data_IF_772825337172
#
_entry.id   IF_772825337172
#
_cell.length_a   1.000
_cell.length_b   1.000
_cell.length_c   1.000
_cell.angle_alpha   90.00
_cell.angle_beta   90.00
_cell.angle_gamma   90.00
#
_symmetry.space_group_name_H-M   'P 1'
#
loop_
_entity.id
_entity.type
_entity.pdbx_description
1 polymer ?
#
# COMPACT_ATOMS: atom_id res chain seq x y z
N UNK A 1 -12.06 -4.78 17.53
CA UNK A 1 -11.60 -3.65 16.60
C UNK A 1 -12.58 -2.95 15.68
N UNK A 2 -13.72 -3.99 14.87
CA UNK A 2 -14.43 -3.20 14.06
C UNK A 2 -15.32 -2.30 15.00
N UNK A 3 -15.43 -2.70 16.10
CA UNK A 3 -16.68 -1.21 16.65
C UNK A 3 -15.98 -0.01 16.89
N UNK A 4 -14.76 -0.12 16.76
CA UNK A 4 -14.21 1.65 16.67
C UNK A 4 -14.41 2.23 15.03
N UNK A 5 -14.20 1.04 14.01
CA UNK A 5 -14.53 1.63 12.33
C UNK A 5 -16.18 1.80 12.12
N UNK A 6 -16.98 1.02 13.04
CA UNK A 6 -18.52 1.27 12.98
C UNK A 6 -18.80 2.73 13.45
N UNK A 7 -17.88 3.03 14.79
CA UNK A 7 -18.21 4.35 15.62
C UNK A 7 -17.92 5.28 14.75
N UNK A 8 -16.63 5.36 13.72
CA UNK A 8 -16.40 6.39 12.69
C UNK A 8 -16.82 6.02 12.06
N UNK A 9 -17.17 5.71 10.96
CA UNK A 9 -18.31 5.44 10.14
C UNK A 9 -19.41 6.14 9.99
N UNK A 10 -20.36 6.00 11.65
CA UNK A 10 -21.69 6.24 11.75
C UNK A 10 -21.26 7.93 11.81
N UNK A 11 -20.49 8.48 12.98
CA UNK A 11 -20.23 9.49 13.86
C UNK A 11 -19.51 10.50 13.39
N UNK A 12 -18.39 10.10 12.15
CA UNK A 12 -17.41 11.36 12.16
C UNK A 12 -17.06 11.63 10.19
N UNK A 13 -17.50 10.63 9.03
CA UNK A 13 -17.71 10.55 8.12
C UNK A 13 -18.72 11.03 7.20
N UNK A 14 -19.75 11.14 7.55
CA UNK A 14 -21.15 11.72 7.14
C UNK A 14 -20.97 12.93 6.76
N UNK A 15 -20.06 14.24 7.94
CA UNK A 15 -19.78 15.24 7.82
C UNK A 15 -18.57 15.90 7.33
N UNK A 16 -17.95 14.97 6.12
CA UNK A 16 -16.77 15.32 6.15
C UNK A 16 -17.00 15.32 4.49
N UNK A 17 -17.74 15.46 3.58
CA UNK A 17 -17.95 14.87 2.11
C UNK A 17 -17.42 13.48 1.58
N UNK A 18 -17.38 13.49 0.71
CA UNK A 18 -16.74 12.39 -0.47
C UNK A 18 -14.88 12.70 -0.72
N UNK A 19 -14.38 13.99 -0.75
CA UNK A 19 -13.09 14.32 -0.58
C UNK A 19 -12.21 13.70 -0.04
N UNK A 20 -11.09 12.86 -0.56
CA UNK A 20 -10.11 12.09 0.01
C UNK A 20 -9.99 10.60 0.05
N UNK A 21 -8.70 10.08 0.43
CA UNK A 21 -8.29 8.48 0.35
C UNK A 21 -8.46 8.28 2.22
N UNK A 22 -8.27 7.10 2.53
CA UNK A 22 -8.57 6.42 3.75
C UNK A 22 -7.48 5.18 2.77
N UNK A 23 -6.53 5.18 3.77
CA UNK A 23 -5.07 3.45 3.46
C UNK A 23 -5.20 2.95 4.51
N UNK A 24 -5.73 1.88 4.45
CA UNK A 24 -5.55 0.61 5.59
C UNK A 24 -3.95 0.05 5.13
N UNK A 25 -3.24 -0.64 6.76
CA UNK A 25 -2.52 -1.26 6.52
C UNK A 25 -3.23 -2.12 7.68
N UNK A 26 -3.55 -3.98 7.48
CA UNK A 26 -3.76 -5.09 8.02
C UNK A 26 -2.97 -5.21 9.45
N UNK A 27 -1.85 -4.88 9.33
CA UNK A 27 -0.86 -5.57 10.35
C UNK A 27 -0.83 -6.34 10.31
N UNK A 28 0.61 -7.53 10.12
CA UNK A 28 0.32 -8.66 10.09
C UNK A 28 -1.30 -9.73 10.47
N UNK A 29 -2.29 -9.89 9.59
CA UNK A 29 -3.24 -10.73 9.62
C UNK A 29 -3.38 -12.13 10.00
N UNK A 30 -1.93 -12.57 10.13
CA UNK A 30 -1.28 -14.20 10.07
C UNK A 30 -1.97 -14.83 11.27
N UNK A 31 -2.32 -13.84 12.61
CA UNK A 31 -2.56 -13.96 13.61
C UNK A 31 -4.24 -14.00 13.89
N UNK A 32 -4.64 -13.60 13.20
CA UNK A 32 -6.61 -13.60 12.98
C UNK A 32 -6.86 -14.80 12.16
N UNK A 33 -7.98 -15.37 12.46
CA UNK A 33 -8.68 -16.23 11.50
C UNK A 33 -9.34 -15.80 10.38
N UNK A 34 -9.75 -17.00 9.51
CA UNK A 34 -10.31 -16.42 8.09
C UNK A 34 -11.33 -15.38 8.03
N UNK A 35 -12.04 -15.60 9.28
CA UNK A 35 -13.16 -14.98 9.53
C UNK A 35 -13.42 -13.77 9.68
N UNK A 36 -12.29 -13.21 10.65
CA UNK A 36 -11.92 -12.02 11.23
C UNK A 36 -11.36 -11.16 9.90
N UNK A 37 -10.54 -11.74 9.22
CA UNK A 37 -10.24 -11.10 7.96
C UNK A 37 -11.33 -10.57 6.99
N UNK A 38 -12.08 -11.56 6.89
CA UNK A 38 -13.04 -11.03 5.66
C UNK A 38 -13.65 -10.48 6.43
N UNK A 39 -14.43 -10.04 7.75
CA UNK A 39 -15.44 -9.20 8.19
C UNK A 39 -14.74 -7.74 8.37
N UNK A 40 -12.84 -8.13 8.79
CA UNK A 40 -12.24 -6.79 8.39
C UNK A 40 -12.37 -6.15 7.14
N UNK A 41 -12.30 -6.88 5.67
CA UNK A 41 -12.53 -6.54 4.15
C UNK A 41 -13.98 -5.88 4.17
N UNK A 42 -14.78 -6.61 4.39
CA UNK A 42 -16.12 -6.11 4.32
C UNK A 42 -16.48 -4.67 4.81
N UNK A 43 -16.11 -4.59 6.44
CA UNK A 43 -15.84 -3.12 6.87
C UNK A 43 -14.72 -2.18 6.38
N UNK A 44 -13.98 -2.47 5.73
CA UNK A 44 -13.44 -1.43 5.01
C UNK A 44 -14.12 -1.48 3.59
N UNK A 45 -14.34 -2.01 3.01
CA UNK A 45 -15.23 -1.92 1.31
C UNK A 45 -16.32 -0.95 2.16
N UNK A 46 -17.53 -0.94 3.35
CA UNK A 46 -18.25 0.28 3.78
C UNK A 46 -17.74 1.03 3.84
N UNK A 47 -16.63 1.73 3.90
CA UNK A 47 -15.99 2.77 4.22
C UNK A 47 -15.63 3.54 2.66
N UNK A 48 -16.06 3.00 1.45
CA UNK A 48 -15.41 3.35 -0.11
C UNK A 48 -16.65 4.09 -0.15
N UNK A 49 -18.11 4.26 0.55
CA UNK A 49 -19.56 4.82 0.77
C UNK A 49 -18.99 6.10 0.64
N UNK A 50 -17.61 6.53 1.65
CA UNK A 50 -17.25 7.86 2.14
C UNK A 50 -16.13 8.22 1.71
N UNK A 51 -15.14 7.11 1.15
CA UNK A 51 -13.68 7.84 1.08
C UNK A 51 -13.56 6.72 -0.06
N UNK A 52 -12.38 6.98 -0.70
CA UNK A 52 -11.58 6.49 -1.70
C UNK A 52 -10.28 5.34 -0.64
N UNK A 53 -11.24 4.26 -0.57
CA UNK A 53 -9.93 3.61 0.19
C UNK A 53 -9.07 2.56 -0.62
N UNK A 54 -7.92 2.98 0.14
CA UNK A 54 -6.91 1.88 -0.28
C UNK A 54 -6.74 0.70 0.49
N UNK A 55 -5.87 -0.30 0.34
CA UNK A 55 -5.59 -1.54 0.87
C UNK A 55 -4.14 -1.72 0.82
N UNK A 56 -3.02 -1.53 1.55
CA UNK A 56 -1.57 -1.57 1.56
C UNK A 56 -0.98 -3.12 1.66
N UNK A 57 -0.82 -3.77 1.23
CA UNK A 57 -0.12 -5.17 1.51
C UNK A 57 1.53 -5.74 1.22
N UNK A 58 1.88 -6.36 1.82
CA UNK A 58 3.18 -6.80 1.81
C UNK A 58 2.70 -8.60 0.99
N UNK A 59 3.44 -8.90 -0.01
CA UNK A 59 3.61 -9.85 -0.64
C UNK A 59 2.69 -11.25 0.04
N UNK A 60 2.99 -11.70 1.63
CA UNK A 60 2.51 -12.70 2.29
C UNK A 60 1.17 -12.44 2.60
N UNK A 61 1.04 -10.99 2.56
CA UNK A 61 -0.63 -10.77 3.13
C UNK A 61 -1.37 -10.75 1.77
N UNK A 62 -1.38 -10.40 0.68
CA UNK A 62 -1.78 -10.35 -0.09
C UNK A 62 -2.06 -11.73 -1.08
N UNK A 63 -1.29 -12.32 -0.78
CA UNK A 63 -1.26 -14.07 -0.77
C UNK A 63 -2.71 -14.81 -0.09
N UNK A 64 -2.41 -14.47 1.17
CA UNK A 64 -3.60 -14.67 2.36
C UNK A 64 -4.18 -14.52 1.88
N UNK A 65 -4.65 -13.01 1.76
CA UNK A 65 -5.91 -12.29 1.45
C UNK A 65 -6.74 -13.32 0.15
N UNK A 66 -5.36 -12.95 -1.15
CA UNK A 66 -6.51 -13.54 -2.02
C UNK A 66 -6.43 -14.57 -2.26
N UNK A 67 -6.17 -15.85 -1.45
CA UNK A 67 -6.61 -17.21 -1.24
C UNK A 67 -7.92 -17.78 -0.71
N UNK A 68 -8.32 -16.44 0.63
CA UNK A 68 -9.15 -16.43 0.92
C UNK A 68 -10.19 -15.72 0.46
N UNK A 69 -10.18 -15.09 -0.85
CA UNK A 69 -11.10 -14.32 -1.77
C UNK A 69 -11.11 -15.31 -3.04
N UNK A 70 -10.29 -16.27 -3.10
CA UNK A 70 -10.38 -16.90 -4.57
C UNK A 70 -10.08 -16.57 -5.43
N UNK A 71 -9.28 -16.02 -5.08
CA UNK A 71 -8.82 -14.50 -6.63
C UNK A 71 -7.51 -15.53 -7.27
N UNK A 72 -7.17 -15.17 -8.49
CA UNK A 72 -5.67 -15.89 -9.04
C UNK A 72 -4.62 -14.75 -8.81
N UNK A 73 -3.69 -15.87 -7.76
CA UNK A 73 -2.25 -15.55 -7.58
C UNK A 73 -1.30 -15.76 -8.02
N UNK A 74 -1.26 -16.07 -9.69
CA UNK A 74 -0.56 -16.44 -10.69
C UNK A 74 0.68 -15.27 -10.79
N UNK A 75 0.07 -13.84 -10.99
CA UNK A 75 0.63 -12.87 -10.69
C UNK A 75 0.36 -11.60 -9.96
N UNK A 76 1.35 -10.59 -9.52
CA UNK A 76 1.53 -9.28 -8.63
C UNK A 76 -0.19 -8.69 -9.38
N UNK A 77 -0.03 -8.89 -10.99
CA UNK A 77 -1.55 -7.88 -11.80
C UNK A 77 -2.42 -8.59 -11.21
N UNK A 78 -2.60 -10.06 -11.73
CA UNK A 78 -3.56 -11.02 -10.93
C UNK A 78 -4.42 -10.55 -9.47
N UNK A 79 -3.38 -10.98 -8.81
CA UNK A 79 -3.53 -10.54 -7.46
C UNK A 79 -4.34 -9.20 -7.47
N UNK A 80 -3.72 -8.49 -7.33
CA UNK A 80 -3.42 -6.87 -7.33
C UNK A 80 -5.17 -6.54 -7.96
N UNK A 81 -5.53 -6.69 -9.04
CA UNK A 81 -6.82 -7.23 -9.67
C UNK A 81 -7.76 -7.86 -8.90
N UNK A 82 -7.46 -8.77 -8.82
CA UNK A 82 -8.43 -9.47 -8.01
C UNK A 82 -8.91 -9.11 -6.73
N UNK A 83 -7.83 -8.68 -6.00
CA UNK A 83 -8.42 -8.53 -4.45
C UNK A 83 -9.06 -7.15 -4.94
N UNK A 84 -8.82 -6.19 -5.57
CA UNK A 84 -9.71 -4.77 -5.64
C UNK A 84 -10.89 -5.54 -6.20
N UNK A 85 -11.20 -5.74 -7.40
CA UNK A 85 -12.57 -6.12 -7.80
C UNK A 85 -13.69 -7.31 -7.24
N UNK A 86 -12.89 -8.43 -6.07
CA UNK A 86 -13.52 -8.86 -5.16
C UNK A 86 -13.97 -7.85 -3.67
N UNK A 87 -13.21 -7.39 -3.75
CA UNK A 87 -13.73 -5.99 -2.49
C UNK A 87 -14.44 -4.86 -2.40
N UNK A 88 -14.38 -4.29 -3.83
CA UNK A 88 -14.77 -3.62 -4.51
C UNK A 88 -14.06 -2.10 -4.28
N UNK A 89 -12.64 -2.16 -3.51
CA UNK A 89 -11.94 -1.29 -3.45
C UNK A 89 -11.08 -0.27 -4.32
N UNK A 90 -11.02 1.06 -4.04
CA UNK A 90 -10.65 1.86 -5.16
C UNK A 90 -9.30 1.52 -5.47
N UNK A 91 -8.27 1.03 -4.12
CA UNK A 91 -7.40 0.47 -4.32
C UNK A 91 -6.62 -0.24 -3.81
N UNK A 92 -6.10 -1.51 -4.45
CA UNK A 92 -5.09 -2.02 -3.67
C UNK A 92 -3.54 -1.70 -4.14
N UNK A 93 -2.49 -1.73 -3.03
CA UNK A 93 -1.33 -1.82 -3.52
C UNK A 93 -0.61 -3.04 -2.46
N UNK A 94 0.63 -3.99 -3.37
CA UNK A 94 1.28 -4.93 -2.88
C UNK A 94 2.39 -4.75 -3.01
N UNK A 95 3.81 -4.73 -1.96
CA UNK A 95 4.87 -4.07 -2.33
C UNK A 95 5.99 -4.99 -1.54
N UNK A 96 5.98 -6.38 -2.52
CA UNK A 96 7.29 -6.87 -2.19
C UNK A 96 8.71 -6.34 -2.48
N UNK A 97 9.73 -7.00 -1.87
CA UNK A 97 10.99 -5.95 -1.62
C UNK A 97 12.03 -6.19 -2.68
N UNK A 98 11.60 -6.73 -4.03
CA UNK A 98 12.43 -5.98 -4.86
C UNK A 98 11.37 -5.36 -6.62
N UNK A 99 9.89 -5.08 -5.91
CA UNK A 99 8.83 -4.40 -6.85
C UNK A 99 7.65 -3.86 -6.41
N UNK A 100 7.02 -2.73 -6.48
CA UNK A 100 5.53 -2.31 -5.88
C UNK A 100 4.68 -3.02 -7.14
N UNK A 101 3.89 -3.07 -6.79
CA UNK A 101 2.57 -2.75 -8.27
C UNK A 101 1.13 -2.41 -7.16
N UNK A 102 0.22 -1.60 -7.90
CA UNK A 102 -1.09 -0.91 -7.55
C UNK A 102 -2.16 -1.26 -8.77
N UNK A 103 -3.56 -1.29 -8.26
CA UNK A 103 -4.43 -0.72 -9.01
C UNK A 103 -5.05 0.30 -8.00
N UNK A 104 -5.37 1.12 -8.84
CA UNK A 104 -6.06 2.75 -8.09
C UNK A 104 -6.83 3.24 -9.64
N UNK A 105 -8.39 3.09 -8.58
CA UNK A 105 -9.62 3.81 -9.76
C UNK A 105 -9.23 2.73 -11.22
N UNK A 106 -8.53 1.55 -11.02
CA UNK A 106 -9.12 0.71 -11.99
C UNK A 106 -7.89 0.09 -12.57
N UNK A 107 -7.05 1.33 -12.82
CA UNK A 107 -5.43 1.70 -13.30
C UNK A 107 -4.69 0.69 -12.21
N UNK A 108 -3.81 -0.05 -13.42
CA UNK A 108 -2.77 -0.96 -13.49
C UNK A 108 -1.68 -0.43 -13.34
N UNK A 109 -0.76 -0.57 -11.96
CA UNK A 109 0.84 -0.13 -12.38
C UNK A 109 1.64 -0.71 -11.61
N UNK A 110 2.94 -0.75 -11.87
CA UNK A 110 4.21 -1.80 -11.41
C UNK A 110 5.45 -0.90 -11.49
N UNK A 111 6.17 -1.13 -10.68
CA UNK A 111 7.24 -0.53 -10.82
C UNK A 111 8.68 -1.56 -10.17
N UNK A 112 9.58 -1.67 -10.25
CA UNK A 112 11.18 -2.22 -9.84
C UNK A 112 11.06 -1.82 -8.43
N UNK A 113 11.66 -2.16 -7.82
CA UNK A 113 11.94 -1.43 -6.33
C UNK A 113 13.79 -0.99 -6.19
N UNK A 114 14.25 0.09 -5.64
CA UNK A 114 15.80 -0.05 -5.64
C UNK A 114 16.23 -1.04 -4.08
N UNK A 115 16.54 -2.63 -4.63
CA UNK A 115 16.76 -3.49 -4.17
C UNK A 115 18.23 -2.78 -3.62
N UNK A 116 18.09 -3.43 -2.24
CA UNK A 116 19.47 -3.30 -1.29
C UNK A 116 19.84 -4.51 -0.40
N UNK A 117 20.81 -5.11 -0.99
CA UNK A 117 21.43 -6.26 -0.34
C UNK A 117 21.80 -7.02 0.84
N UNK A 118 22.32 -5.45 1.36
CA UNK A 118 22.71 -4.96 2.51
C UNK A 118 21.69 -3.88 3.55
N UNK A 119 20.90 -4.28 3.61
CA UNK A 119 19.95 -3.13 4.50
C UNK A 119 20.39 -2.60 5.69
N UNK A 120 20.55 -1.79 6.10
CA UNK A 120 20.84 -1.27 7.31
C UNK A 120 19.81 -1.49 8.78
N UNK A 121 18.19 -1.29 8.05
CA UNK A 121 17.54 -1.49 8.72
C UNK A 121 16.27 -2.19 8.20
N UNK A 122 15.34 -2.88 8.59
CA UNK A 122 14.64 -3.37 7.87
C UNK A 122 12.72 -3.63 8.37
N UNK A 123 12.97 -2.82 9.97
CA UNK A 123 12.12 -2.47 10.42
C UNK A 123 11.41 -1.56 10.17
N UNK A 124 9.81 -1.23 10.10
CA UNK A 124 9.37 -0.24 9.48
C UNK A 124 9.75 0.24 7.80
N UNK A 125 10.20 -0.56 7.24
CA UNK A 125 10.24 -0.64 5.24
C UNK A 125 9.26 -0.46 4.75
N UNK A 126 7.79 -1.02 5.29
CA UNK A 126 6.63 -1.03 4.99
C UNK A 126 5.85 0.18 5.38
N UNK A 127 5.91 0.86 6.64
CA UNK A 127 5.40 2.32 6.98
C UNK A 127 5.94 3.36 6.37
N UNK A 128 7.60 2.80 5.64
CA UNK A 128 8.22 3.83 5.04
C UNK A 128 7.67 3.72 3.91
N UNK A 129 7.25 2.87 2.87
CA UNK A 129 6.68 2.60 1.88
C UNK A 129 5.22 3.17 1.59
N UNK A 130 4.38 2.99 2.49
CA UNK A 130 3.20 3.40 3.02
C UNK A 130 2.91 4.78 2.88
N UNK A 131 3.83 5.49 3.71
CA UNK A 131 3.87 6.90 3.96
C UNK A 131 4.35 7.55 2.74
N UNK A 132 5.27 6.95 1.76
CA UNK A 132 5.91 7.90 0.30
C UNK A 132 4.53 7.36 -0.58
N UNK A 133 4.10 6.67 -0.64
CA UNK A 133 2.82 6.45 -1.74
C UNK A 133 1.56 6.76 -0.96
N UNK A 134 1.06 7.40 -0.09
CA UNK A 134 -0.02 8.11 0.35
C UNK A 134 0.02 9.42 0.26
N UNK A 135 1.83 9.70 0.41
CA UNK A 135 2.51 11.25 0.12
C UNK A 135 2.04 11.67 -1.34
N UNK A 136 2.15 10.45 -2.64
CA UNK A 136 1.75 10.55 -3.83
C UNK A 136 0.44 10.54 -4.21
N UNK A 137 -0.67 9.91 -3.18
CA UNK A 137 -2.06 9.92 -3.68
C UNK A 137 -2.55 11.50 -3.19
N UNK A 138 -1.82 11.95 -1.95
CA UNK A 138 -2.34 13.52 -2.07
C UNK A 138 -1.79 14.72 -2.94
N UNK A 139 -0.90 14.23 -3.38
CA UNK A 139 -0.29 14.79 -4.78
C UNK A 139 -1.52 14.66 -5.75
N UNK A 140 -2.07 14.08 -5.92
CA UNK A 140 -3.09 13.52 -7.13
C UNK A 140 -1.75 13.22 -8.05
N UNK A 141 -0.96 12.23 -7.95
CA UNK A 141 0.00 11.38 -8.78
C UNK A 141 -0.91 10.67 -9.85
N UNK A 142 0.03 9.78 -10.99
CA UNK A 142 -0.26 8.83 -11.22
C UNK A 142 -0.15 7.35 -10.52
N UNK A 143 -0.64 5.93 -10.70
CA UNK A 143 -0.84 5.00 -10.11
C UNK A 143 1.53 4.94 -9.87
N UNK A 144 1.93 4.93 -11.06
CA UNK A 144 3.21 4.54 -11.19
C UNK A 144 3.98 5.06 -10.25
N UNK A 145 3.86 6.97 -10.45
CA UNK A 145 4.59 7.76 -9.84
C UNK A 145 4.83 7.58 -7.84
N UNK A 146 2.88 7.01 -8.02
CA UNK A 146 2.24 6.84 -6.24
C UNK A 146 4.10 5.90 -5.72
N UNK A 147 4.12 4.87 -6.80
CA UNK A 147 4.38 3.35 -6.43
C UNK A 147 6.27 4.01 -6.29
N UNK A 148 6.49 4.76 -7.42
CA UNK A 148 7.89 5.34 -7.34
C UNK A 148 8.44 5.81 -5.80
N UNK A 149 7.07 6.88 -5.50
CA UNK A 149 7.53 7.60 -4.34
C UNK A 149 7.70 6.58 -2.56
N UNK A 150 6.79 5.90 -3.06
CA UNK A 150 6.54 5.03 -2.12
C UNK A 150 8.10 3.51 -1.68
N UNK A 151 8.16 3.39 -3.09
CA UNK A 151 9.82 2.63 -3.78
C UNK A 151 11.26 2.90 -3.16
N UNK A 152 11.09 4.52 -3.49
CA UNK A 152 12.20 5.27 -3.06
C UNK A 152 12.05 5.69 -1.64
N UNK A 153 11.10 5.90 -0.86
CA UNK A 153 10.85 6.34 0.85
C UNK A 153 11.51 4.84 1.69
N UNK A 154 11.12 3.94 0.80
CA UNK A 154 11.61 2.79 1.73
C UNK A 154 12.77 2.32 1.43
N UNK A 155 13.28 2.32 -0.07
CA UNK A 155 15.22 2.47 -0.39
C UNK A 155 15.50 3.19 0.08
N UNK A 156 15.16 4.20 0.50
CA UNK A 156 16.03 5.63 1.24
C UNK A 156 16.27 4.99 2.53
N UNK A 157 15.02 4.34 2.96
CA UNK A 157 15.39 3.99 4.43
C UNK A 157 15.55 2.98 4.92
N UNK A 158 15.71 1.76 4.29
CA UNK A 158 16.46 0.83 4.91
C UNK A 158 17.87 0.96 4.56
N UNK A 159 18.40 1.95 3.91
CA UNK A 159 19.92 2.16 3.50
C UNK A 159 20.87 3.00 4.95
N UNK A 160 19.92 4.06 4.83
CA UNK A 160 20.15 5.40 6.20
C UNK A 160 19.43 5.11 7.43
N UNK A 161 18.62 3.97 7.77
CA UNK A 161 18.22 3.90 8.94
C UNK A 161 17.25 4.86 9.75
N UNK A 162 16.96 5.79 8.60
CA UNK A 162 16.30 6.96 9.18
C UNK A 162 15.04 7.59 7.76
N UNK A 163 14.08 7.71 7.84
CA UNK A 163 12.76 8.53 7.05
C UNK A 163 13.37 9.92 6.40
N UNK A 164 13.14 9.41 4.95
CA UNK A 164 14.04 11.21 4.34
C UNK A 164 13.10 12.18 4.41
N UNK A 165 14.36 13.36 4.35
CA UNK A 165 13.28 14.73 4.37
C UNK A 165 13.18 14.80 2.38
N UNK A 166 12.50 15.99 1.72
CA UNK A 166 12.63 15.87 1.13
C UNK A 166 13.74 15.97 -0.39
N UNK A 167 14.38 16.89 0.21
CA UNK A 167 15.84 16.67 -0.61
C UNK A 167 16.69 15.39 -0.74
N UNK A 168 16.78 14.62 0.43
CA UNK A 168 17.40 13.48 0.39
C UNK A 168 16.15 12.69 -0.13
N UNK A 169 15.16 12.31 -0.55
CA UNK A 169 14.35 11.80 -1.29
C UNK A 169 14.26 11.72 -2.37
N UNK A 170 14.73 13.25 -2.98
CA UNK A 170 14.68 13.62 -4.52
C UNK A 170 15.75 13.41 -5.08
N UNK A 171 17.10 13.55 -3.96
CA UNK A 171 18.73 13.31 -4.62
C UNK A 171 18.32 11.79 -4.53
N UNK A 172 17.60 10.77 -3.79
CA UNK A 172 17.79 9.52 -3.87
C UNK A 172 16.75 9.09 -5.41
N UNK A 173 15.67 9.33 -5.45
CA UNK A 173 15.68 9.51 -7.22
C UNK A 173 16.20 9.64 -7.99
N UNK A 174 17.01 10.61 -8.23
CA UNK A 174 17.65 10.97 -9.20
C UNK A 174 18.70 9.74 -8.67
N UNK A 175 19.64 9.19 -7.72
CA UNK A 175 21.01 8.25 -7.90
C UNK A 175 20.09 6.49 -8.25
N UNK A 176 19.08 6.48 -8.21
CA UNK A 176 18.42 5.59 -8.35
C UNK A 176 17.76 5.46 -9.89
N UNK A 177 17.43 6.53 -10.63
CA UNK A 177 16.93 6.48 -11.96
C UNK A 177 18.36 6.48 -12.54
N UNK A 178 19.65 7.14 -12.13
CA UNK A 178 21.39 6.78 -12.91
C UNK A 178 21.41 5.63 -12.02
N UNK A 179 20.74 4.45 -12.07
CA UNK A 179 21.72 3.12 -11.23
C UNK A 179 23.34 3.44 -10.60
N UNK A 180 22.70 4.70 -9.77
CA UNK A 180 24.39 5.02 -8.64
C UNK A 180 24.03 4.30 -7.32
N UNK A 181 23.30 3.96 -7.33
CA UNK A 181 22.43 3.26 -5.74
C UNK A 181 23.56 2.29 -5.48
N UNK A 182 24.23 1.98 -3.95
CA UNK A 182 25.44 1.84 -3.28
C UNK A 182 24.22 0.50 -3.09
N UNK A 183 24.90 -0.67 -2.94
CA UNK A 183 23.87 -1.99 -2.21
C UNK A 183 23.88 -2.04 -0.74
#
# INVERSE_FOLDING_TARGET
MSEIWERFMREILPGSGQSGFAFFDLADPRKRCAEHILEALELIGQMQAFRRVVLGLNLMEAKQIGGLLGVDTSSLEALARGISESTGLYGVVIHPVKEACCVLGGVFARVEGPYCEKPALTNGAGDNFNAGFCNGLLRGLLPEQCLLLGTATSGYYVRQAHSPNRQELQQFLFDWGEGNLRG
#
